data_IF_769352731344
#
_entry.id   IF_769352731344
#
_cell.length_a   1.000
_cell.length_b   1.000
_cell.length_c   1.000
_cell.angle_alpha   90.00
_cell.angle_beta   90.00
_cell.angle_gamma   90.00
#
_symmetry.space_group_name_H-M   'P 1'
#
loop_
_entity.id
_entity.type
_entity.pdbx_description
1 polymer ?
#
# COMPACT_ATOMS: atom_id res chain seq x y z
N UNK A 1 4.71 -23.39 -6.87
CA UNK A 1 5.75 -22.69 -6.48
C UNK A 1 6.76 -22.79 -5.33
N UNK A 2 8.05 -23.14 -5.29
CA UNK A 2 8.84 -23.59 -3.89
C UNK A 2 8.25 -22.30 -2.56
N UNK A 3 8.10 -23.31 -1.00
CA UNK A 3 7.83 -22.59 -0.06
C UNK A 3 8.67 -21.33 0.31
N UNK A 4 9.77 -21.26 -0.43
CA UNK A 4 10.54 -20.17 -0.01
C UNK A 4 9.97 -18.93 -0.79
N UNK A 5 9.73 -18.93 -1.90
CA UNK A 5 8.98 -18.07 -3.23
C UNK A 5 7.23 -17.48 -2.56
N UNK A 6 6.54 -18.61 -1.61
CA UNK A 6 5.53 -18.30 -1.23
C UNK A 6 5.48 -17.59 -0.16
N UNK A 7 6.65 -17.72 1.32
CA UNK A 7 7.24 -17.06 2.11
C UNK A 7 7.46 -15.42 1.71
N UNK A 8 8.59 -15.39 0.85
CA UNK A 8 8.60 -14.16 0.59
C UNK A 8 7.68 -13.51 -0.50
N UNK A 9 6.42 -13.63 -1.11
CA UNK A 9 5.52 -13.12 -1.74
C UNK A 9 4.84 -12.52 -0.64
N UNK A 10 4.71 -13.84 0.18
CA UNK A 10 3.94 -12.68 1.66
C UNK A 10 4.18 -11.89 2.51
N UNK A 11 6.05 -11.87 2.19
CA UNK A 11 6.89 -10.70 3.00
C UNK A 11 6.25 -9.67 2.49
N UNK A 12 6.56 -9.69 1.25
CA UNK A 12 6.14 -8.19 0.13
C UNK A 12 4.66 -7.98 0.52
N UNK A 13 3.71 -8.90 0.19
CA UNK A 13 2.63 -8.60 0.68
C UNK A 13 1.84 -8.17 2.22
N UNK A 14 2.51 -8.38 3.10
CA UNK A 14 2.22 -8.41 4.01
C UNK A 14 3.10 -7.36 4.89
N UNK A 15 4.21 -7.79 5.39
CA UNK A 15 5.36 -7.33 6.57
C UNK A 15 5.54 -6.00 5.54
N UNK A 16 6.31 -6.28 4.63
CA UNK A 16 6.87 -4.69 4.18
C UNK A 16 6.39 -3.33 4.35
N UNK A 17 4.67 -3.68 4.79
CA UNK A 17 3.29 -2.17 4.25
C UNK A 17 4.05 -2.22 6.46
N UNK A 18 3.91 -3.02 7.24
CA UNK A 18 4.51 -2.46 8.62
C UNK A 18 5.94 -2.13 8.78
N UNK A 19 6.74 -2.57 7.78
CA UNK A 19 8.34 -1.81 7.73
C UNK A 19 8.43 -0.70 7.56
N UNK A 20 7.25 -0.01 6.14
CA UNK A 20 7.26 1.34 5.95
C UNK A 20 6.52 1.99 6.68
N UNK A 21 5.09 1.88 7.60
CA UNK A 21 4.69 2.21 8.45
C UNK A 21 5.54 2.59 9.61
N UNK A 22 6.63 1.82 10.12
CA UNK A 22 7.29 1.96 10.79
C UNK A 22 8.59 3.30 10.95
N UNK A 23 9.20 2.48 9.54
CA UNK A 23 10.21 3.57 8.95
C UNK A 23 9.97 5.10 8.76
N UNK A 24 8.42 5.25 8.39
CA UNK A 24 7.62 6.98 8.31
C UNK A 24 7.52 7.19 9.61
N UNK A 25 7.08 6.27 10.69
CA UNK A 25 6.77 7.02 11.61
C UNK A 25 8.38 7.33 12.70
N UNK A 26 9.04 7.04 12.74
CA UNK A 26 11.21 6.83 13.23
C UNK A 26 11.08 8.17 12.52
N UNK A 27 11.17 8.18 10.76
CA UNK A 27 11.56 9.10 10.21
C UNK A 27 10.92 10.64 10.86
N UNK A 28 9.63 10.70 11.29
CA UNK A 28 8.76 11.83 12.02
C UNK A 28 8.91 12.31 12.91
N UNK A 29 9.76 11.05 14.07
CA UNK A 29 10.07 11.31 15.20
C UNK A 29 11.30 12.34 15.02
N UNK A 30 12.46 11.53 14.45
CA UNK A 30 13.64 11.79 14.68
C UNK A 30 14.56 12.61 13.25
N UNK A 31 13.50 12.48 12.69
CA UNK A 31 14.20 13.15 11.49
C UNK A 31 13.81 14.88 11.72
N UNK A 32 14.89 15.86 10.75
CA UNK A 32 14.77 17.49 10.97
C UNK A 32 13.12 17.59 10.28
N UNK A 33 13.14 19.45 10.46
CA UNK A 33 11.59 19.95 9.61
C UNK A 33 11.16 19.43 8.18
N UNK A 34 12.48 19.44 7.68
CA UNK A 34 12.22 19.11 6.41
C UNK A 34 11.67 17.56 6.23
N UNK A 35 12.56 16.53 6.70
CA UNK A 35 11.55 15.43 6.50
C UNK A 35 10.25 15.20 7.18
N UNK A 36 9.98 15.96 8.41
CA UNK A 36 8.94 15.63 9.15
C UNK A 36 7.59 16.25 8.12
N UNK A 37 8.22 17.19 7.46
CA UNK A 37 7.19 18.18 6.41
C UNK A 37 6.84 16.95 4.88
N UNK A 38 8.41 16.59 4.69
CA UNK A 38 8.13 15.31 3.81
C UNK A 38 6.65 14.35 3.90
N UNK A 39 7.34 13.52 5.35
CA UNK A 39 6.73 12.32 6.03
C UNK A 39 5.15 12.36 5.88
N UNK A 40 4.79 13.77 6.62
CA UNK A 40 3.53 14.47 6.45
C UNK A 40 2.72 14.52 5.22
N UNK A 41 3.59 15.31 4.05
CA UNK A 41 2.65 15.07 2.91
C UNK A 41 2.79 13.86 2.04
N UNK A 42 3.70 12.83 2.46
CA UNK A 42 3.18 11.20 1.94
C UNK A 42 2.55 10.65 2.31
N UNK A 43 2.06 11.18 3.76
CA UNK A 43 0.84 10.49 4.46
C UNK A 43 -0.15 11.31 4.04
N UNK A 44 -0.45 12.54 3.79
CA UNK A 44 -1.67 12.85 3.12
C UNK A 44 -2.20 12.76 1.78
N UNK A 45 -1.04 12.49 0.72
CA UNK A 45 -1.49 12.53 -0.47
C UNK A 45 -1.68 10.84 -0.78
N UNK A 46 -1.10 9.87 0.45
CA UNK A 46 -1.53 8.30 0.37
C UNK A 46 -3.32 8.26 0.76
N UNK A 47 -3.73 9.19 1.92
CA UNK A 47 -4.90 9.03 2.33
C UNK A 47 -5.87 10.00 1.37
N UNK A 48 -5.58 10.38 0.57
CA UNK A 48 -6.37 11.47 -0.46
C UNK A 48 -6.43 10.38 -1.72
N UNK A 49 -5.43 9.25 -2.21
CA UNK A 49 -5.25 8.64 -2.80
C UNK A 49 -5.91 7.17 -2.53
N UNK A 50 -6.44 6.92 -1.56
CA UNK A 50 -6.81 5.31 -0.85
C UNK A 50 -8.34 6.78 -0.85
N UNK A 51 -8.61 7.33 -0.55
CA UNK A 51 -9.86 7.62 -0.91
C UNK A 51 -10.93 7.77 -2.95
N UNK A 52 -9.67 8.29 -3.32
CA UNK A 52 -9.69 8.70 -4.97
C UNK A 52 -10.44 6.92 -5.08
N UNK A 53 -9.47 6.08 -4.32
CA UNK A 53 -9.01 4.36 -4.93
C UNK A 53 -10.23 3.98 -4.50
N UNK A 54 -11.54 4.46 -3.52
CA UNK A 54 -12.09 3.66 -3.02
C UNK A 54 -13.70 3.99 -3.63
N UNK A 55 -13.63 5.63 -3.82
CA UNK A 55 -14.51 6.33 -5.14
C UNK A 55 -14.54 5.45 -6.11
N UNK A 56 -13.31 4.96 -6.59
CA UNK A 56 -13.59 4.49 -8.16
C UNK A 56 -14.08 3.04 -7.54
N UNK A 57 -13.71 2.22 -6.75
CA UNK A 57 -14.03 0.88 -6.30
C UNK A 57 -15.96 1.35 -6.38
N UNK A 58 -16.93 2.05 -5.37
CA UNK A 58 -18.22 1.45 -5.58
C UNK A 58 -18.28 2.03 -6.91
N UNK A 59 -17.78 2.61 -7.98
CA UNK A 59 -18.36 2.75 -8.93
C UNK A 59 -17.61 1.44 -10.16
N UNK A 60 -16.44 0.75 -10.42
CA UNK A 60 -15.96 -0.02 -10.73
C UNK A 60 -15.55 -1.10 -9.87
N UNK A 61 -16.52 -2.07 -8.83
CA UNK A 61 -16.08 -3.33 -8.47
C UNK A 61 -15.69 -4.44 -8.95
N UNK A 62 -14.48 -4.68 -9.07
CA UNK A 62 -13.55 -5.41 -9.51
C UNK A 62 -13.80 -6.90 -8.53
N UNK A 63 -13.92 -8.02 -8.91
CA UNK A 63 -13.84 -9.25 -8.04
C UNK A 63 -12.91 -9.67 -7.74
N UNK A 64 -11.65 -10.03 -6.82
CA UNK A 64 -10.52 -10.89 -6.32
C UNK A 64 -10.88 -12.20 -7.41
N UNK A 65 -9.90 -12.60 -8.11
CA UNK A 65 -9.48 -13.96 -8.46
C UNK A 65 -9.99 -15.37 -7.39
N UNK A 66 -10.17 -14.91 -5.78
CA UNK A 66 -10.64 -16.14 -5.29
C UNK A 66 -12.24 -16.41 -4.82
N UNK A 67 -12.68 -14.66 -4.85
CA UNK A 67 -14.13 -15.04 -5.24
C UNK A 67 -15.04 -15.66 -6.09
N UNK A 68 -14.12 -15.60 -7.44
CA UNK A 68 -14.37 -16.44 -8.75
C UNK A 68 -14.09 -17.76 -8.28
N UNK A 69 -13.52 -18.35 -7.26
CA UNK A 69 -12.96 -19.95 -7.15
C UNK A 69 -11.62 -19.91 -8.04
N UNK A 70 -10.89 -19.14 -8.69
CA UNK A 70 -10.04 -18.87 -9.15
C UNK A 70 -8.53 -18.64 -8.66
N UNK A 71 -7.22 -20.00 -8.54
CA UNK A 71 -6.10 -19.82 -8.35
C UNK A 71 -6.17 -19.52 -6.49
N UNK A 72 -5.27 -19.61 -6.18
CA UNK A 72 -5.01 -20.43 -4.88
C UNK A 72 -4.85 -18.87 -3.47
N UNK A 73 -5.45 -19.09 -2.73
CA UNK A 73 -5.61 -17.82 -1.84
C UNK A 73 -4.49 -18.10 -0.85
N UNK A 74 -3.34 -17.62 -0.55
CA UNK A 74 -2.43 -17.76 0.29
C UNK A 74 -2.74 -16.82 1.80
N UNK A 75 -2.74 -15.71 1.35
CA UNK A 75 -3.38 -14.63 2.82
C UNK A 75 -4.60 -14.81 2.55
N UNK A 76 -5.32 -14.64 3.80
CA UNK A 76 -7.33 -14.68 3.83
C UNK A 76 -7.18 -13.21 3.59
N UNK A 77 -8.58 -13.45 3.13
CA UNK A 77 -9.15 -11.78 2.40
C UNK A 77 -10.15 -11.76 2.63
N UNK A 78 -10.90 -10.39 3.16
CA UNK A 78 -12.49 -10.18 2.58
C UNK A 78 -12.54 -10.17 1.67
N UNK A 79 -14.22 -10.22 0.79
CA UNK A 79 -13.89 -10.07 -0.68
C UNK A 79 -14.53 -8.35 -0.75
N UNK A 80 -13.57 -8.01 -0.43
CA UNK A 80 -13.91 -6.62 -0.92
C UNK A 80 -13.04 -6.38 -2.46
N UNK A 81 -13.65 -4.94 -3.30
CA UNK A 81 -13.20 -4.70 -4.47
C UNK A 81 -11.56 -4.80 -4.57
N UNK A 82 -11.35 -5.64 -5.50
CA UNK A 82 -9.52 -5.79 -5.97
C UNK A 82 -8.70 -4.85 -6.71
N UNK A 83 -9.78 -3.82 -7.43
CA UNK A 83 -9.35 -2.56 -8.11
C UNK A 83 -9.67 -1.39 -7.52
N UNK A 84 -8.47 -0.36 -7.20
CA UNK A 84 -7.37 -0.55 -7.60
C UNK A 84 -7.19 -0.75 -5.84
N UNK A 85 -5.89 -1.16 -6.47
CA UNK A 85 -4.91 -2.00 -5.47
C UNK A 85 -4.24 -1.13 -4.17
N UNK A 86 -4.88 -0.85 -3.16
CA UNK A 86 -4.77 -0.33 -1.66
C UNK A 86 -2.99 -0.71 -1.51
N UNK A 87 -2.56 -1.93 -1.72
CA UNK A 87 -1.19 -1.56 -1.44
C UNK A 87 -0.23 -0.98 -2.61
N UNK A 88 -0.53 -0.83 -3.76
CA UNK A 88 -0.01 -0.21 -4.64
C UNK A 88 0.04 1.28 -4.77
N UNK A 89 -1.93 1.57 -4.31
CA UNK A 89 -1.17 3.21 -3.90
C UNK A 89 -0.86 3.29 -2.44
N UNK A 90 -0.27 2.90 -1.83
CA UNK A 90 0.30 3.69 -0.23
C UNK A 90 1.89 3.55 -0.91
N UNK A 91 2.48 2.43 -1.55
CA UNK A 91 3.71 2.29 -2.10
C UNK A 91 3.87 3.20 -3.02
N UNK A 92 3.08 3.38 -4.06
CA UNK A 92 3.41 4.16 -5.45
C UNK A 92 3.58 5.91 -4.89
N UNK A 93 2.20 6.42 -4.05
CA UNK A 93 1.98 7.89 -3.45
C UNK A 93 3.46 8.07 -2.46
N UNK A 94 3.86 6.81 -1.67
CA UNK A 94 4.78 7.31 -0.60
C UNK A 94 5.92 7.62 -1.53
N UNK A 95 6.82 6.61 -2.69
CA UNK A 95 7.53 6.58 -3.52
C UNK A 95 7.78 8.01 -4.28
N UNK A 96 6.36 8.14 -4.66
CA UNK A 96 5.78 9.37 -5.57
C UNK A 96 6.43 10.67 -5.08
N UNK A 97 5.70 10.92 -3.72
CA UNK A 97 6.13 11.89 -2.61
C UNK A 97 6.83 12.34 -2.43
N UNK A 98 8.41 11.08 -2.65
CA UNK A 98 9.30 11.53 -1.83
C UNK A 98 10.61 11.40 -3.33
N UNK A 99 10.01 11.23 -4.48
CA UNK A 99 10.79 11.57 -5.32
C UNK A 99 10.54 12.57 -6.34
N UNK A 100 9.51 13.85 -6.21
CA UNK A 100 8.95 14.89 -6.30
C UNK A 100 9.22 15.80 -5.10
N UNK A 101 9.44 15.40 -3.92
CA UNK A 101 9.55 16.46 -2.78
C UNK A 101 10.90 16.64 -2.93
N UNK A 102 11.76 16.13 -3.84
CA UNK A 102 13.71 16.08 -3.73
C UNK A 102 13.77 17.47 -4.93
N UNK A 103 12.84 17.83 -5.39
CA UNK A 103 13.28 19.48 -6.10
C UNK A 103 12.71 20.73 -5.38
#
# INVERSE_FOLDING_TARGET
ASQFIIRLAIFFANDLLYILLFILTFLWFYGDQDLKNRVIKSVFLTCVSLLVGYVISLFYHHSRPFVMGVGTTFIEHAPTASFPSNHMLIFSTIALSYLFAQR
#
